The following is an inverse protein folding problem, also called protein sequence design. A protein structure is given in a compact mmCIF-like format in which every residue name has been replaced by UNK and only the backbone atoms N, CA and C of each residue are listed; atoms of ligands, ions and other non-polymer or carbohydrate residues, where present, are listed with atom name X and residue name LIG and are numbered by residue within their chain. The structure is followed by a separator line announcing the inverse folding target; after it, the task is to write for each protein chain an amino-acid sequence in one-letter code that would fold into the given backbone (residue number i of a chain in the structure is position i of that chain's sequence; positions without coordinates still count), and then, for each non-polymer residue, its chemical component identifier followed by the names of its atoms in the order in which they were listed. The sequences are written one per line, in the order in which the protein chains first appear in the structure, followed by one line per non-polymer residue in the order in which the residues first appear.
data_IF_404659962353
#
_entry.id   IF_404659962353
#
_cell.length_a   1.000
_cell.length_b   1.000
_cell.length_c   1.000
_cell.angle_alpha   90.00
_cell.angle_beta   90.00
_cell.angle_gamma   90.00
#
_symmetry.space_group_name_H-M   'P 1'
#
loop_
_entity.id
_entity.type
_entity.pdbx_description
1 polymer ?
#
# COMPACT_ATOMS: atom_id res chain seq x y z
N UNK A 1 -11.85 1.45 17.63
CA UNK A 1 -10.94 0.96 16.41
C UNK A 1 -9.10 1.23 16.35
N UNK A 2 -8.67 0.25 16.36
CA UNK A 2 -6.95 0.66 16.33
C UNK A 2 -6.60 1.33 15.17
N UNK A 3 -5.77 1.98 15.29
CA UNK A 3 -5.06 2.58 14.17
C UNK A 3 -4.33 1.71 12.83
N UNK A 4 -4.23 2.39 12.19
CA UNK A 4 -4.11 2.10 10.75
C UNK A 4 -2.85 1.56 11.19
N UNK A 5 -1.53 0.54 10.97
CA UNK A 5 -0.06 0.43 11.38
C UNK A 5 0.28 -0.55 10.17
N UNK A 6 1.17 -0.23 9.19
CA UNK A 6 1.54 -0.56 8.29
C UNK A 6 2.87 -0.49 8.08
N UNK A 7 3.71 -1.82 7.94
CA UNK A 7 5.18 -1.87 7.94
C UNK A 7 5.71 -2.27 6.31
N UNK A 8 6.56 -2.14 5.78
CA UNK A 8 7.02 -2.64 4.56
C UNK A 8 8.55 -2.71 4.42
N UNK A 9 8.93 -4.19 4.63
CA UNK A 9 10.55 -4.48 4.85
C UNK A 9 10.44 -5.70 3.93
N UNK A 10 11.87 -5.97 3.66
CA UNK A 10 11.84 -7.36 2.66
C UNK A 10 13.90 -7.23 2.31
N UNK A 11 14.03 -8.17 1.91
CA UNK A 11 15.18 -8.67 1.35
C UNK A 11 15.68 -8.21 0.05
N UNK A 12 16.62 -8.76 -0.92
CA UNK A 12 17.10 -8.82 -2.49
C UNK A 12 15.85 -9.36 -3.02
N UNK A 13 15.37 -10.78 -2.49
CA UNK A 13 14.44 -11.74 -3.33
C UNK A 13 13.10 -11.08 -2.72
N UNK A 14 12.65 -10.63 -1.81
CA UNK A 14 11.03 -10.80 -0.91
C UNK A 14 11.04 -9.48 -0.59
N UNK A 15 9.73 -8.99 -0.53
CA UNK A 15 9.08 -7.45 0.36
C UNK A 15 7.76 -8.29 0.88
N UNK A 16 7.65 -7.99 2.43
CA UNK A 16 6.99 -8.29 3.22
C UNK A 16 5.87 -6.78 3.56
N UNK A 17 4.68 -7.32 3.56
CA UNK A 17 3.75 -5.90 3.84
C UNK A 17 3.15 -6.66 4.80
N UNK A 18 3.93 -5.87 6.13
CA UNK A 18 2.97 -6.63 7.37
C UNK A 18 2.22 -5.58 7.87
N UNK A 19 0.87 -5.50 8.01
CA UNK A 19 -0.07 -5.09 8.86
C UNK A 19 -1.10 -5.20 10.28
N UNK A 20 -1.18 -4.66 11.00
CA UNK A 20 -2.21 -4.91 12.09
C UNK A 20 -3.58 -5.05 11.26
N UNK A 21 -4.84 -5.59 11.92
CA UNK A 21 -5.99 -5.81 11.31
C UNK A 21 -6.79 -4.54 10.62
N UNK A 22 -6.45 -2.97 11.26
CA UNK A 22 -6.83 -2.09 10.68
C UNK A 22 -5.96 -1.57 9.58
N UNK A 23 -4.87 -1.74 9.47
CA UNK A 23 -3.81 -1.53 8.28
C UNK A 23 -4.10 -2.73 6.95
N UNK A 24 -4.61 -3.80 7.47
CA UNK A 24 -4.32 -4.87 5.99
C UNK A 24 -6.45 -4.56 5.47
N UNK A 25 -7.10 -3.51 6.41
CA UNK A 25 -8.06 -3.38 5.32
C UNK A 25 -7.86 -2.02 5.08
N UNK A 26 -7.35 -1.13 5.50
CA UNK A 26 -6.63 0.42 4.55
C UNK A 26 -6.40 0.18 3.46
N UNK A 27 -5.08 -1.18 3.37
CA UNK A 27 -4.36 -1.43 2.27
C UNK A 27 -5.38 -1.94 1.36
N UNK A 28 -6.50 -2.82 1.41
CA UNK A 28 -7.58 -3.53 0.53
C UNK A 28 -8.48 -2.79 0.32
N UNK A 29 -8.74 -1.28 0.84
CA UNK A 29 -9.63 -0.76 0.09
C UNK A 29 -9.33 0.14 -0.77
N UNK A 30 -7.72 0.79 -0.57
CA UNK A 30 -6.67 1.52 -1.18
C UNK A 30 -6.87 0.61 -2.55
N UNK A 31 -6.47 -0.66 -2.54
CA UNK A 31 -6.15 -1.49 -3.86
C UNK A 31 -7.37 -1.76 -4.43
N UNK A 32 -8.83 -1.77 -3.76
CA UNK A 32 -10.45 -1.70 -4.46
C UNK A 32 -9.97 -0.38 -4.92
N UNK A 33 -9.83 1.00 -4.60
CA UNK A 33 -9.91 1.61 -5.21
C UNK A 33 -9.51 2.27 -6.81
N UNK A 34 -7.67 1.65 -6.28
CA UNK A 34 -7.18 1.31 -7.60
C UNK A 34 -7.71 0.62 -8.89
N UNK A 35 -8.36 -0.59 -8.39
CA UNK A 35 -9.39 -1.53 -9.25
C UNK A 35 -10.51 -1.01 -9.55
N UNK A 36 -10.95 0.07 -9.23
CA UNK A 36 -12.23 1.05 -9.50
C UNK A 36 -12.33 0.84 -11.17
N UNK A 37 -13.44 0.35 -12.05
CA UNK A 37 -13.21 0.89 -13.75
C UNK A 37 -13.49 2.14 -14.42
N UNK A 38 -13.72 3.32 -13.35
CA UNK A 38 -14.21 4.48 -13.71
C UNK A 38 -12.87 5.30 -13.51
N UNK A 39 -11.88 5.08 -12.97
CA UNK A 39 -10.55 5.17 -12.27
C UNK A 39 -9.76 5.15 -13.66
N UNK A 40 -9.82 6.42 -14.42
CA UNK A 40 -8.94 6.95 -15.50
C UNK A 40 -7.86 7.37 -15.49
N UNK A 41 -7.02 6.69 -16.38
CA UNK A 41 -5.71 7.62 -16.46
C UNK A 41 -4.61 6.94 -15.16
N UNK A 42 -4.72 6.03 -14.82
CA UNK A 42 -3.49 4.90 -14.28
C UNK A 42 -3.27 5.54 -13.23
N UNK A 43 -3.80 5.51 -11.75
CA UNK A 43 -3.74 5.95 -10.81
C UNK A 43 -2.24 5.22 -9.83
N UNK A 44 -1.63 5.96 -9.38
CA UNK A 44 -0.42 5.23 -8.41
C UNK A 44 -0.55 6.10 -7.01
N UNK A 45 -0.46 5.60 -5.95
CA UNK A 45 -0.05 6.28 -4.93
C UNK A 45 0.87 5.71 -4.00
N UNK A 46 1.99 6.66 -3.39
CA UNK A 46 3.40 6.58 -2.88
C UNK A 46 3.28 6.58 -1.40
N UNK A 47 3.52 5.59 -1.01
CA UNK A 47 3.24 5.37 0.66
C UNK A 47 4.81 5.34 1.05
N UNK A 48 5.04 6.63 2.43
CA UNK A 48 6.14 6.22 3.08
C UNK A 48 6.75 6.44 4.32
N UNK A 49 7.66 5.69 4.92
CA UNK A 49 7.86 5.72 5.98
C UNK A 49 7.35 6.82 7.03
N UNK A 50 6.69 7.26 8.12
CA UNK A 50 6.71 7.88 9.22
C UNK A 50 5.54 9.06 8.60
N UNK A 51 4.62 8.45 7.59
CA UNK A 51 3.96 9.58 7.19
C UNK A 51 2.43 8.51 6.77
N UNK A 52 2.56 7.93 5.98
CA UNK A 52 1.22 6.21 5.94
C UNK A 52 1.59 5.15 5.90
N UNK A 53 3.18 4.69 6.16
CA UNK A 53 3.61 3.65 6.90
C UNK A 53 4.16 3.53 8.68
N UNK A 54 4.53 2.75 8.70
CA UNK A 54 5.50 2.76 10.05
C UNK A 54 7.12 3.33 9.49
N UNK A 55 7.41 3.95 10.89
CA UNK A 55 9.20 4.74 10.68
C UNK A 55 9.71 3.60 10.30
N UNK A 56 10.64 3.43 10.13
CA UNK A 56 11.71 2.76 8.88
C UNK A 56 11.06 2.05 8.10
N UNK A 57 10.11 1.97 7.44
CA UNK A 57 9.62 1.35 6.51
C UNK A 57 9.98 1.56 5.40
N UNK A 58 10.15 0.61 4.31
CA UNK A 58 10.59 0.94 2.69
C UNK A 58 9.61 1.33 2.46
N UNK A 59 9.48 2.63 1.08
CA UNK A 59 8.44 3.01 0.49
C UNK A 59 8.07 2.00 -0.30
N UNK A 60 6.58 1.77 -0.48
CA UNK A 60 5.66 1.46 -0.95
C UNK A 60 5.03 2.33 -2.13
N UNK A 61 5.00 1.93 -3.35
CA UNK A 61 4.32 2.10 -4.53
C UNK A 61 2.94 1.23 -4.84
N UNK A 62 1.37 1.72 -4.81
CA UNK A 62 1.22 0.69 -4.98
C UNK A 62 0.18 1.31 -6.54
N UNK A 63 -0.31 0.67 -7.80
CA UNK A 63 -0.35 1.06 -9.12
C UNK A 63 -1.09 0.47 -9.86
N UNK A 64 -1.89 0.75 -10.59
CA UNK A 64 -2.61 -0.06 -11.42
C UNK A 64 -1.78 -0.07 -13.07
N UNK A 65 -1.87 -0.98 -13.42
CA UNK A 65 -1.01 -1.11 -15.09
C UNK A 65 -1.79 -1.91 -15.68
N UNK A 66 -2.54 -0.90 -16.50
CA UNK A 66 -3.53 -1.71 -17.60
C UNK A 66 -2.36 -2.53 -18.89
N UNK A 67 -1.05 -2.49 -18.63
CA UNK A 67 -0.34 -3.15 -19.91
C UNK A 67 0.29 -4.52 -19.48
N UNK A 68 0.12 -4.98 -18.02
CA UNK A 68 0.19 -6.32 -17.70
C UNK A 68 -0.76 -7.09 -17.70
#
# INVERSE_FOLDING_TARGET
MDESRINVYGSATEITIAANAAGLRDLAERLMGLADPELRDGYHEHLEGGINLEEGSVSLILARDEAL
#
